data_IF_433745247490
#
_entry.id   IF_433745247490
#
_cell.length_a   1.000
_cell.length_b   1.000
_cell.length_c   1.000
_cell.angle_alpha   90.00
_cell.angle_beta   90.00
_cell.angle_gamma   90.00
#
_symmetry.space_group_name_H-M   'P 1'
#
loop_
_entity.id
_entity.type
_entity.pdbx_description
1 polymer ?
#
# COMPACT_ATOMS: atom_id res chain seq x y z
N UNK A 1 -6.53 58.18 -23.80
CA UNK A 1 -5.68 57.12 -23.64
C UNK A 1 -6.60 55.60 -23.34
N UNK A 2 -6.78 54.10 -23.79
CA UNK A 2 -7.17 52.53 -23.20
C UNK A 2 -7.67 52.64 -22.41
N UNK A 3 -8.48 52.04 -21.46
CA UNK A 3 -9.30 50.68 -22.80
C UNK A 3 -10.41 50.38 -21.45
N UNK A 4 -11.77 49.90 -21.71
CA UNK A 4 -12.26 49.14 -20.92
C UNK A 4 -13.46 48.41 -21.50
N UNK A 5 -13.24 47.16 -21.70
CA UNK A 5 -14.47 45.96 -21.86
C UNK A 5 -15.19 46.15 -23.19
N UNK A 6 -15.44 45.25 -23.94
CA UNK A 6 -16.78 44.88 -23.70
C UNK A 6 -17.23 42.72 -24.39
N UNK A 7 -18.16 42.65 -24.30
CA UNK A 7 -18.49 40.82 -24.34
C UNK A 7 -18.77 40.84 -26.12
N UNK A 8 -18.79 39.48 -26.50
CA UNK A 8 -19.73 39.18 -27.35
C UNK A 8 -19.57 39.82 -28.93
N UNK A 9 -19.57 39.04 -29.98
CA UNK A 9 -20.19 38.81 -31.35
C UNK A 9 -20.30 37.47 -31.58
N UNK A 10 -21.26 36.62 -32.08
CA UNK A 10 -21.16 35.22 -32.14
C UNK A 10 -22.03 35.45 -33.70
N UNK A 11 -21.37 34.26 -35.23
CA UNK A 11 -22.29 34.21 -35.89
C UNK A 11 -22.31 34.81 -37.44
N UNK A 12 -21.57 34.76 -38.51
CA UNK A 12 -22.20 33.76 -39.65
C UNK A 12 -21.59 34.17 -41.00
N UNK A 13 -20.73 32.83 -41.14
CA UNK A 13 -20.76 32.65 -42.69
C UNK A 13 -18.98 32.18 -42.98
N UNK A 14 -18.84 30.78 -43.70
CA UNK A 14 -19.94 29.83 -44.54
C UNK A 14 -19.12 28.67 -44.10
N UNK A 15 -19.72 27.34 -44.21
CA UNK A 15 -18.82 25.71 -44.88
C UNK A 15 -18.36 26.09 -45.66
N UNK A 16 -17.20 25.89 -45.80
CA UNK A 16 -16.62 25.11 -46.54
C UNK A 16 -15.27 24.43 -46.53
N UNK A 17 -14.50 25.51 -45.70
CA UNK A 17 -13.03 24.81 -45.16
C UNK A 17 -12.71 23.83 -43.83
N UNK A 18 -13.91 23.31 -43.52
CA UNK A 18 -13.31 21.98 -42.35
C UNK A 18 -12.99 21.09 -42.97
N UNK A 19 -12.92 20.64 -44.55
CA UNK A 19 -12.98 19.47 -44.89
C UNK A 19 -11.14 18.72 -44.77
N UNK A 20 -10.19 19.85 -44.51
CA UNK A 20 -9.11 19.98 -44.74
C UNK A 20 -8.00 20.09 -43.80
N UNK A 21 -8.64 20.34 -42.66
CA UNK A 21 -7.67 20.15 -40.94
C UNK A 21 -8.03 19.43 -39.75
N UNK A 22 -8.53 18.52 -40.41
CA UNK A 22 -8.97 16.83 -39.82
C UNK A 22 -7.72 16.10 -40.42
N UNK A 23 -6.36 16.07 -41.17
CA UNK A 23 -6.15 14.86 -41.79
C UNK A 23 -5.08 15.21 -41.44
N UNK A 24 -4.37 15.61 -40.48
CA UNK A 24 -2.60 15.99 -40.35
C UNK A 24 -2.34 15.93 -38.59
N UNK A 25 -2.39 14.32 -38.66
CA UNK A 25 -1.72 14.65 -37.13
C UNK A 25 -1.97 12.52 -36.58
N UNK A 26 -1.86 12.35 -37.85
CA UNK A 26 -2.11 10.28 -37.58
C UNK A 26 -1.59 9.79 -37.87
N UNK A 27 -0.26 9.31 -37.36
CA UNK A 27 0.95 8.36 -37.90
C UNK A 27 1.49 7.84 -36.40
N UNK A 28 1.84 6.42 -36.56
CA UNK A 28 0.63 5.50 -36.63
C UNK A 28 0.72 4.65 -34.96
N UNK A 29 -0.31 4.99 -34.03
CA UNK A 29 -0.95 4.34 -33.03
C UNK A 29 -1.71 2.73 -33.28
N UNK A 30 -1.44 2.74 -34.64
CA UNK A 30 -2.36 1.62 -34.91
C UNK A 30 -1.81 0.47 -35.97
N UNK A 31 -0.44 -0.02 -35.40
CA UNK A 31 -0.16 -1.41 -35.38
C UNK A 31 0.15 -2.27 -33.96
N UNK A 32 -0.95 -3.37 -33.81
CA UNK A 32 -1.21 -3.79 -32.79
C UNK A 32 0.06 -4.82 -32.96
N UNK A 33 0.68 -5.60 -32.03
CA UNK A 33 2.09 -6.14 -32.48
C UNK A 33 2.08 -7.52 -32.54
N UNK A 34 0.71 -8.04 -33.22
CA UNK A 34 0.20 -9.45 -33.24
C UNK A 34 1.47 -10.57 -33.50
N UNK A 35 2.54 -10.26 -33.95
CA UNK A 35 3.49 -10.90 -33.79
C UNK A 35 4.47 -11.02 -32.86
N UNK A 36 4.37 -10.13 -32.12
CA UNK A 36 5.20 -10.16 -30.90
C UNK A 36 3.85 -10.31 -29.13
N UNK A 37 3.04 -10.65 -29.83
CA UNK A 37 1.94 -11.56 -28.88
C UNK A 37 2.73 -13.02 -28.45
N UNK A 38 1.72 -13.29 -27.01
CA UNK A 38 2.39 -14.99 -26.72
C UNK A 38 1.83 -15.88 -27.78
N UNK A 39 2.49 -17.14 -27.65
CA UNK A 39 2.09 -18.39 -28.63
C UNK A 39 -0.27 -18.00 -27.84
N UNK A 40 0.00 -18.48 -26.57
CA UNK A 40 -1.20 -18.90 -26.05
C UNK A 40 -2.32 -17.78 -26.85
N UNK A 41 -2.03 -16.41 -26.82
CA UNK A 41 -3.06 -15.41 -27.31
C UNK A 41 -3.23 -15.84 -28.81
N UNK A 42 -1.93 -16.16 -29.89
CA UNK A 42 -2.10 -16.56 -31.66
C UNK A 42 -2.90 -17.59 -31.22
N UNK A 43 -2.97 -18.48 -30.33
CA UNK A 43 -3.73 -19.83 -30.82
C UNK A 43 -5.00 -19.61 -30.18
N UNK A 44 -5.32 -18.67 -29.53
CA UNK A 44 -6.76 -18.40 -28.46
C UNK A 44 -7.56 -17.53 -29.92
N UNK A 45 -6.97 -16.34 -30.47
CA UNK A 45 -7.42 -15.81 -31.66
C UNK A 45 -7.39 -16.74 -32.98
N UNK A 46 -6.47 -17.84 -33.36
CA UNK A 46 -7.47 -18.73 -34.23
C UNK A 46 -8.79 -19.80 -34.15
N UNK A 47 -8.34 -20.26 -32.82
CA UNK A 47 -9.31 -20.53 -32.36
C UNK A 47 -10.80 -19.96 -31.98
N UNK A 48 -10.62 -18.64 -32.48
CA UNK A 48 -11.61 -17.69 -31.87
C UNK A 48 -12.47 -17.91 -30.38
N UNK A 49 -11.55 -17.67 -29.36
CA UNK A 49 -11.72 -18.57 -28.30
C UNK A 49 -10.97 -17.21 -27.55
N UNK A 50 -11.81 -16.87 -25.91
CA UNK A 50 -11.59 -15.81 -25.29
C UNK A 50 -9.86 -16.75 -24.31
N UNK A 51 -9.22 -15.79 -24.79
CA UNK A 51 -7.64 -15.73 -23.79
C UNK A 51 -8.19 -16.24 -22.61
N UNK A 52 -7.07 -17.15 -21.66
CA UNK A 52 -6.86 -17.34 -20.14
C UNK A 52 -6.57 -15.75 -19.67
N UNK A 53 -7.20 -15.86 -18.47
CA UNK A 53 -6.94 -14.48 -17.64
C UNK A 53 -4.86 -14.41 -17.64
N UNK A 54 -4.24 -15.75 -17.49
CA UNK A 54 -2.95 -15.04 -17.47
C UNK A 54 -2.09 -14.98 -19.19
N UNK A 55 -2.59 -14.92 -20.49
CA UNK A 55 -2.25 -15.13 -21.57
C UNK A 55 -2.62 -13.23 -21.41
N UNK A 56 -4.21 -13.21 -21.34
CA UNK A 56 -4.30 -11.94 -21.51
C UNK A 56 -3.36 -10.76 -20.56
N UNK A 57 -3.51 -10.81 -19.44
CA UNK A 57 -2.49 -10.09 -18.88
C UNK A 57 -1.21 -9.66 -19.81
N UNK A 58 -0.79 -10.87 -19.93
CA UNK A 58 1.07 -11.13 -21.14
C UNK A 58 0.76 -9.85 -22.04
N UNK A 59 -0.59 -10.52 -22.57
CA UNK A 59 -1.03 -9.14 -23.88
C UNK A 59 -0.54 -7.84 -23.59
N UNK A 60 -1.82 -7.32 -22.44
CA UNK A 60 -1.58 -5.93 -22.26
C UNK A 60 -0.67 -5.49 -21.69
N UNK A 61 0.48 -6.42 -21.17
CA UNK A 61 2.48 -6.06 -20.81
C UNK A 61 2.29 -5.21 -22.22
N UNK A 62 2.90 -6.27 -23.36
CA UNK A 62 2.78 -6.33 -25.04
C UNK A 62 2.66 -4.80 -25.01
N UNK A 63 1.24 -4.45 -25.32
CA UNK A 63 0.48 -4.02 -25.46
C UNK A 63 1.01 -1.97 -25.34
N UNK A 64 1.12 -2.02 -23.63
CA UNK A 64 1.69 -1.04 -22.69
C UNK A 64 3.05 -0.88 -22.93
N UNK A 65 3.78 -1.94 -22.91
CA UNK A 65 4.91 -1.28 -23.65
C UNK A 65 5.27 -1.26 -24.91
N UNK A 66 4.58 -1.48 -25.66
CA UNK A 66 4.58 -1.21 -26.99
C UNK A 66 3.89 0.43 -27.34
N UNK A 67 2.92 1.09 -26.52
CA UNK A 67 2.25 1.95 -26.47
C UNK A 67 3.01 3.31 -25.78
N UNK A 68 3.83 2.48 -24.83
CA UNK A 68 5.30 3.71 -24.32
C UNK A 68 6.30 3.73 -24.99
N UNK A 69 6.28 3.50 -26.23
CA UNK A 69 7.56 4.00 -26.71
C UNK A 69 7.31 4.90 -27.58
N UNK A 70 5.83 5.46 -27.65
CA UNK A 70 5.55 6.86 -27.90
C UNK A 70 5.38 7.74 -27.39
N UNK A 71 4.38 7.64 -26.14
CA UNK A 71 4.33 7.86 -25.06
C UNK A 71 4.09 7.79 -23.69
N UNK A 72 5.21 8.38 -23.19
CA UNK A 72 5.20 7.28 -21.74
C UNK A 72 4.00 7.25 -20.82
N UNK A 73 3.13 7.82 -21.43
CA UNK A 73 1.26 8.15 -20.56
C UNK A 73 0.37 8.41 -22.05
N UNK A 74 0.08 7.50 -22.87
CA UNK A 74 -0.91 7.33 -23.37
C UNK A 74 -2.25 7.60 -22.66
N UNK A 75 -2.72 8.99 -23.63
CA UNK A 75 -4.00 9.45 -23.14
C UNK A 75 -5.10 8.44 -23.55
N UNK A 76 -6.05 8.65 -22.72
CA UNK A 76 -7.79 7.74 -23.11
C UNK A 76 -8.06 7.57 -23.91
N UNK A 77 -8.24 8.50 -24.78
CA UNK A 77 -8.22 8.79 -26.28
C UNK A 77 -7.71 7.57 -27.36
N UNK A 78 -6.37 7.67 -27.06
CA UNK A 78 -5.32 6.65 -27.77
C UNK A 78 -5.31 5.12 -26.81
N UNK A 79 -5.58 4.80 -25.78
CA UNK A 79 -6.05 4.01 -25.03
C UNK A 79 -7.15 2.59 -25.59
N UNK A 80 -8.40 4.07 -25.98
CA UNK A 80 -9.48 3.81 -26.61
C UNK A 80 -9.32 3.23 -27.83
N UNK A 81 -9.03 3.83 -28.99
CA UNK A 81 -8.68 3.38 -30.09
C UNK A 81 -7.66 2.35 -30.21
N UNK A 82 -6.92 1.65 -29.89
CA UNK A 82 -5.99 0.47 -29.70
C UNK A 82 -6.83 -0.40 -29.25
N UNK A 83 -8.12 -0.32 -28.11
CA UNK A 83 -9.13 -1.45 -27.62
C UNK A 83 -9.87 -1.68 -28.81
N UNK A 84 -10.43 -0.93 -29.17
CA UNK A 84 -11.20 -0.85 -30.47
C UNK A 84 -11.20 -1.25 -31.44
N UNK A 85 -9.55 -1.43 -31.47
CA UNK A 85 -9.29 -1.97 -33.12
C UNK A 85 -9.07 -3.60 -32.84
N UNK A 86 -8.71 -3.60 -31.35
CA UNK A 86 -8.50 -5.17 -31.33
C UNK A 86 -10.08 -6.00 -31.20
N UNK A 87 -11.08 -5.02 -30.04
CA UNK A 87 -12.28 -5.88 -30.12
C UNK A 87 -12.75 -6.02 -31.55
N UNK A 88 -12.66 -5.33 -32.30
CA UNK A 88 -13.42 -5.29 -33.75
C UNK A 88 -12.62 -6.06 -35.03
N UNK A 89 -11.40 -6.44 -34.90
CA UNK A 89 -10.68 -7.53 -35.40
C UNK A 89 -11.27 -9.32 -34.56
N UNK A 90 -10.99 -9.24 -33.53
CA UNK A 90 -11.08 -10.39 -32.37
C UNK A 90 -12.14 -10.21 -31.50
N UNK A 91 -13.67 -10.08 -32.31
CA UNK A 91 -14.79 -9.76 -31.04
C UNK A 91 -15.57 -11.09 -30.15
N UNK A 92 -15.06 -12.05 -30.24
CA UNK A 92 -15.37 -13.35 -29.72
C UNK A 92 -14.12 -13.34 -28.35
N UNK A 93 -12.88 -13.15 -28.89
CA UNK A 93 -11.82 -12.85 -27.91
C UNK A 93 -11.55 -12.27 -27.01
N UNK A 94 -11.76 -10.60 -27.45
CA UNK A 94 -11.56 -9.53 -26.63
C UNK A 94 -12.93 -8.97 -26.13
N UNK A 95 -14.18 -9.08 -26.80
CA UNK A 95 -15.34 -7.93 -26.58
C UNK A 95 -15.67 -8.41 -24.85
N UNK A 96 -16.25 -7.33 -24.47
CA UNK A 96 -17.14 -7.57 -23.27
C UNK A 96 -18.73 -8.44 -23.48
N UNK A 97 -18.42 -9.50 -23.49
CA UNK A 97 -19.77 -10.29 -23.76
C UNK A 97 -20.91 -10.43 -22.44
N UNK A 98 -21.80 -10.62 -22.77
CA UNK A 98 -23.00 -11.44 -21.66
C UNK A 98 -22.57 -12.59 -21.66
N UNK A 99 -23.73 -13.60 -20.93
CA UNK A 99 -23.71 -14.51 -21.10
C UNK A 99 -24.44 -15.62 -22.12
N UNK A 100 -25.59 -14.36 -22.64
CA UNK A 100 -26.54 -14.77 -23.88
C UNK A 100 -25.55 -14.42 -25.33
N UNK A 101 -24.30 -13.92 -25.23
CA UNK A 101 -23.60 -13.37 -26.02
C UNK A 101 -23.76 -11.93 -26.71
N UNK A 102 -24.73 -11.32 -25.71
CA UNK A 102 -24.43 -9.91 -26.12
C UNK A 102 -23.67 -8.99 -25.67
N UNK A 103 -23.20 -8.03 -26.36
CA UNK A 103 -21.82 -7.04 -26.15
C UNK A 103 -22.62 -6.34 -25.22
N UNK A 104 -21.43 -6.04 -23.97
CA UNK A 104 -21.78 -5.47 -22.64
C UNK A 104 -21.34 -3.30 -23.00
N UNK A 105 -22.22 -2.51 -22.67
CA UNK A 105 -21.72 -1.18 -23.35
C UNK A 105 -20.74 -1.10 -24.18
N UNK A 106 -19.70 -0.58 -24.72
CA UNK A 106 -18.90 -0.58 -25.60
C UNK A 106 -18.17 -1.82 -26.04
N UNK A 107 -18.23 -2.73 -25.58
CA UNK A 107 -17.41 -4.19 -25.78
C UNK A 107 -15.93 -4.24 -25.39
N UNK A 108 -15.31 -2.99 -24.43
CA UNK A 108 -13.86 -2.79 -24.77
C UNK A 108 -13.59 -2.52 -23.43
N UNK A 109 -14.39 -1.72 -22.24
CA UNK A 109 -14.09 -1.40 -21.13
C UNK A 109 -13.70 -2.54 -20.44
N UNK A 110 -13.39 -3.37 -20.20
CA UNK A 110 -12.50 -4.43 -19.07
C UNK A 110 -10.95 -4.70 -20.04
N UNK A 111 -11.02 -4.35 -21.38
CA UNK A 111 -9.28 -4.14 -21.71
C UNK A 111 -8.89 -2.85 -21.63
N UNK A 112 -9.80 -2.00 -21.72
CA UNK A 112 -9.07 -0.67 -21.46
C UNK A 112 -8.68 -0.04 -20.32
N UNK A 113 -9.69 -0.36 -19.20
CA UNK A 113 -9.11 -0.40 -17.82
C UNK A 113 -7.96 -1.14 -17.64
N UNK A 114 -7.46 -2.37 -17.89
CA UNK A 114 -6.09 -3.05 -17.71
C UNK A 114 -5.29 -2.47 -18.54
N UNK A 115 -5.14 -2.18 -19.56
CA UNK A 115 -3.94 -0.84 -20.56
C UNK A 115 -3.82 0.24 -19.83
N UNK A 116 -4.81 0.89 -18.97
CA UNK A 116 -4.56 1.84 -18.17
C UNK A 116 -4.37 2.01 -16.69
N UNK A 117 -4.50 1.55 -15.88
CA UNK A 117 -3.93 0.69 -14.86
C UNK A 117 -2.60 0.01 -14.79
N UNK A 118 -1.98 -0.84 -16.41
CA UNK A 118 -0.46 -1.02 -16.25
C UNK A 118 0.26 -0.22 -16.72
N UNK A 119 -0.28 0.88 -17.62
CA UNK A 119 0.57 2.08 -17.92
C UNK A 119 0.31 2.84 -16.45
N UNK A 120 -0.54 3.80 -15.60
CA UNK A 120 -0.28 4.08 -14.48
C UNK A 120 1.05 3.50 -13.41
N UNK A 121 0.50 1.95 -13.55
CA UNK A 121 1.87 1.04 -12.17
C UNK A 121 3.29 1.44 -13.14
N UNK A 122 2.99 1.27 -14.58
CA UNK A 122 4.26 1.49 -14.96
C UNK A 122 4.98 2.94 -15.09
N UNK A 123 4.57 3.47 -14.95
CA UNK A 123 5.06 5.46 -14.04
C UNK A 123 4.87 5.52 -12.69
N UNK A 124 4.61 4.85 -12.14
CA UNK A 124 4.61 4.57 -10.92
C UNK A 124 6.10 4.24 -10.71
N UNK A 125 7.32 3.99 -11.29
CA UNK A 125 8.55 3.56 -11.50
C UNK A 125 9.58 4.69 -10.30
N UNK A 126 9.26 6.16 -10.85
CA UNK A 126 10.12 6.97 -10.40
C UNK A 126 9.64 7.48 -8.99
N UNK A 127 8.35 7.20 -8.22
CA UNK A 127 8.04 7.69 -6.98
C UNK A 127 9.01 6.72 -5.59
N UNK A 128 8.79 5.58 -5.77
CA UNK A 128 9.53 4.43 -4.89
C UNK A 128 10.57 4.48 -4.62
N UNK A 129 11.29 4.62 -5.94
CA UNK A 129 13.50 4.95 -5.67
C UNK A 129 13.77 5.93 -4.77
N UNK A 130 12.98 7.38 -5.47
CA UNK A 130 14.04 8.93 -5.24
C UNK A 130 12.96 9.07 -3.60
N UNK A 131 12.49 8.18 -2.98
CA UNK A 131 12.51 8.57 -1.28
C UNK A 131 13.60 7.50 -0.29
N UNK A 132 13.94 6.62 -1.15
CA UNK A 132 14.96 6.03 -0.05
C UNK A 132 16.66 6.57 -0.71
N UNK A 133 16.41 7.26 -1.71
CA UNK A 133 18.15 7.93 -1.94
C UNK A 133 18.57 9.41 -1.75
N UNK A 134 16.91 10.14 -1.36
CA UNK A 134 17.35 11.93 -1.34
C UNK A 134 17.46 12.20 0.09
N UNK A 135 19.10 11.78 0.37
CA UNK A 135 19.31 12.70 1.54
C UNK A 135 19.69 13.96 1.92
N UNK A 136 18.43 15.08 1.33
CA UNK A 136 18.40 15.88 1.51
C UNK A 136 17.07 15.97 1.85
N UNK A 137 16.46 16.76 3.63
CA UNK A 137 15.88 16.81 4.24
C UNK A 137 14.45 17.63 3.50
N UNK A 138 13.80 17.28 2.61
CA UNK A 138 12.53 17.18 1.90
C UNK A 138 11.38 16.23 2.59
N UNK A 139 10.76 16.63 3.21
CA UNK A 139 9.61 16.27 4.49
C UNK A 139 8.90 14.85 3.02
N UNK A 140 9.25 13.82 4.00
CA UNK A 140 8.58 12.22 2.95
C UNK A 140 7.11 12.89 3.48
N UNK A 141 6.20 12.25 2.40
CA UNK A 141 4.35 12.64 2.39
C UNK A 141 3.99 11.85 3.20
N UNK A 142 2.65 12.21 3.74
CA UNK A 142 1.79 11.91 4.60
C UNK A 142 1.35 10.08 4.16
N UNK A 143 1.51 9.48 3.12
CA UNK A 143 1.66 8.14 2.94
C UNK A 143 3.02 7.24 3.25
N UNK A 144 3.71 8.02 3.82
CA UNK A 144 5.07 7.33 4.16
C UNK A 144 5.33 7.12 5.57
N UNK A 145 4.21 7.47 6.18
CA UNK A 145 4.10 7.37 7.81
C UNK A 145 3.91 6.24 7.66
N UNK A 146 2.76 5.67 7.10
CA UNK A 146 2.39 4.12 7.93
C UNK A 146 1.44 4.36 8.93
N UNK A 147 0.85 5.53 9.37
CA UNK A 147 0.19 5.87 10.71
C UNK A 147 0.87 6.29 12.16
N UNK A 148 2.38 6.15 11.86
CA UNK A 148 2.98 6.98 12.77
C UNK A 148 2.65 8.79 12.74
N UNK A 149 2.27 8.86 13.24
CA UNK A 149 2.25 10.09 13.34
C UNK A 149 3.02 11.40 13.98
N UNK A 150 4.21 10.68 14.56
CA UNK A 150 5.61 11.47 15.19
C UNK A 150 6.42 10.71 15.02
N UNK A 151 7.03 10.09 13.63
CA UNK A 151 8.08 9.13 12.94
C UNK A 151 9.36 9.80 13.27
N UNK A 152 9.42 11.15 12.95
CA UNK A 152 10.73 11.66 13.60
C UNK A 152 10.33 13.48 14.08
N UNK A 153 10.05 12.87 15.61
CA UNK A 153 9.80 14.79 15.50
C UNK A 153 10.76 15.30 16.13
N UNK A 154 10.44 16.46 16.17
CA UNK A 154 11.52 17.64 16.13
C UNK A 154 11.86 17.36 17.86
N UNK A 155 13.19 18.29 18.04
CA UNK A 155 13.24 18.51 19.58
C UNK A 155 12.52 19.86 20.67
N UNK A 156 11.76 19.24 21.34
CA UNK A 156 10.76 19.91 22.69
C UNK A 156 11.87 21.30 22.75
N UNK A 157 10.62 22.74 22.70
CA UNK A 157 11.12 23.62 22.65
C UNK A 157 12.24 24.30 23.90
N UNK A 158 11.78 23.63 24.41
CA UNK A 158 12.60 23.66 26.25
C UNK A 158 14.10 23.39 26.27
N UNK A 159 14.38 22.38 25.51
CA UNK A 159 15.46 21.34 25.38
C UNK A 159 16.30 22.02 24.51
N UNK A 160 17.63 21.50 24.72
CA UNK A 160 18.33 21.50 23.23
C UNK A 160 19.24 20.06 23.57
N UNK A 161 20.05 19.80 22.74
CA UNK A 161 20.50 18.16 21.88
C UNK A 161 21.28 18.11 22.98
N UNK A 162 22.01 18.67 23.88
CA UNK A 162 23.09 18.76 25.73
C UNK A 162 22.07 18.20 26.68
N UNK A 163 20.91 18.95 26.48
CA UNK A 163 19.80 18.24 27.69
C UNK A 163 19.16 16.92 27.45
N UNK A 164 19.09 16.89 26.32
CA UNK A 164 18.37 15.74 25.38
C UNK A 164 18.97 14.29 26.12
N UNK A 165 20.55 14.63 25.62
CA UNK A 165 21.56 13.78 25.98
C UNK A 165 22.03 13.70 27.43
N UNK A 166 21.85 14.23 28.39
CA UNK A 166 22.03 14.26 29.91
C UNK A 166 20.76 13.59 30.08
N UNK A 167 19.52 13.56 29.88
CA UNK A 167 18.53 12.68 29.77
C UNK A 167 18.34 11.16 29.63
N UNK A 168 18.88 11.00 29.01
CA UNK A 168 19.39 9.85 28.11
C UNK A 168 20.33 9.00 29.05
N UNK A 169 21.38 9.59 29.49
CA UNK A 169 22.18 9.39 30.54
C UNK A 169 21.55 8.98 31.48
N UNK A 170 20.81 9.88 32.00
CA UNK A 170 20.07 9.34 33.27
C UNK A 170 19.62 8.06 33.72
N UNK A 171 18.66 7.91 32.19
CA UNK A 171 18.16 6.74 32.07
C UNK A 171 19.17 5.40 32.27
N UNK A 172 20.21 5.52 31.72
CA UNK A 172 21.24 4.67 31.84
C UNK A 172 21.75 4.73 33.01
N UNK A 173 22.06 5.37 34.06
CA UNK A 173 22.35 5.53 35.19
C UNK A 173 21.37 5.09 35.97
N UNK A 174 19.75 5.42 35.94
CA UNK A 174 18.72 4.10 36.70
C UNK A 174 18.71 2.80 36.28
N UNK A 175 18.92 2.65 35.17
CA UNK A 175 19.00 1.27 34.58
C UNK A 175 20.31 0.58 35.05
N UNK A 176 21.23 1.17 35.33
CA UNK A 176 22.42 0.40 35.89
C UNK A 176 22.08 0.13 37.35
N UNK A 177 21.82 0.84 38.20
CA UNK A 177 21.32 1.03 39.56
C UNK A 177 19.98 0.21 39.95
N UNK A 178 18.87 0.06 39.00
CA UNK A 178 17.52 -0.26 39.49
C UNK A 178 17.08 -1.37 38.28
N UNK A 179 18.06 -1.84 37.30
CA UNK A 179 17.72 -2.41 36.24
C UNK A 179 16.21 -2.37 35.66
N UNK A 180 15.71 -3.49 35.41
CA UNK A 180 14.03 -3.24 34.36
C UNK A 180 13.55 -2.61 35.41
N UNK A 181 13.69 -2.94 36.73
CA UNK A 181 12.46 -2.56 37.96
C UNK A 181 12.07 -0.79 37.76
N UNK A 182 13.52 -0.11 37.21
CA UNK A 182 13.10 0.70 37.22
C UNK A 182 12.07 1.76 36.26
N UNK A 183 11.38 0.84 35.19
CA UNK A 183 10.22 1.02 34.38
C UNK A 183 9.09 1.45 35.29
N UNK A 184 9.39 1.43 36.34
CA UNK A 184 8.28 1.75 37.20
C UNK A 184 8.16 2.94 37.91
N UNK A 185 9.75 4.09 37.64
CA UNK A 185 9.64 4.60 38.40
C UNK A 185 8.46 6.03 37.77
N UNK A 186 8.15 7.00 38.27
CA UNK A 186 7.95 7.79 37.30
C UNK A 186 8.86 8.81 36.24
N UNK A 187 9.96 8.88 36.98
CA UNK A 187 11.25 9.85 36.55
C UNK A 187 11.73 8.91 35.34
N UNK A 188 11.42 7.56 35.30
CA UNK A 188 11.94 6.92 33.65
C UNK A 188 10.71 7.23 32.56
N UNK A 189 9.72 7.10 33.44
CA UNK A 189 8.53 7.40 32.21
C UNK A 189 8.62 9.12 31.65
N UNK A 190 8.83 9.89 32.55
CA UNK A 190 8.92 11.32 31.79
C UNK A 190 10.29 11.38 30.69
N UNK A 191 11.43 10.66 31.70
CA UNK A 191 12.74 10.82 30.73
C UNK A 191 12.09 9.80 29.17
N UNK A 192 11.91 8.68 29.46
CA UNK A 192 11.55 8.27 28.12
C UNK A 192 10.53 9.17 27.43
N UNK A 193 9.49 9.91 28.06
CA UNK A 193 8.92 10.71 26.88
C UNK A 193 9.49 11.89 26.46
N UNK A 194 10.01 12.82 27.46
CA UNK A 194 11.24 13.92 26.38
C UNK A 194 12.10 13.75 25.71
N UNK A 195 12.95 12.32 25.78
CA UNK A 195 13.55 11.90 25.22
C UNK A 195 13.26 11.07 23.72
N UNK A 196 11.95 11.15 23.13
CA UNK A 196 11.64 10.63 22.59
C UNK A 196 12.04 10.67 20.89
N UNK A 197 12.45 12.03 20.78
CA UNK A 197 12.92 12.77 20.05
C UNK A 197 14.51 11.99 19.50
N UNK A 198 15.26 11.99 20.69
CA UNK A 198 16.50 11.16 20.51
C UNK A 198 16.31 9.63 20.18
N UNK A 199 15.47 8.85 20.70
CA UNK A 199 15.37 7.64 20.80
C UNK A 199 14.85 7.13 18.74
N UNK A 200 14.01 8.36 18.04
CA UNK A 200 13.53 8.34 17.19
C UNK A 200 14.35 8.51 15.84
N UNK A 201 15.57 9.51 16.27
CA UNK A 201 16.71 10.15 15.58
C UNK A 201 17.64 8.76 15.69
N UNK A 202 17.94 7.70 16.49
CA UNK A 202 18.90 7.33 16.63
C UNK A 202 18.29 5.56 16.14
N UNK A 203 17.14 5.07 16.31
CA UNK A 203 16.33 4.23 15.43
C UNK A 203 16.68 4.43 13.94
N UNK A 204 16.31 5.48 13.11
CA UNK A 204 15.69 5.56 11.96
C UNK A 204 17.47 6.32 11.34
N UNK A 205 18.80 6.13 12.15
CA UNK A 205 19.92 6.43 11.65
C UNK A 205 20.17 5.38 10.16
N UNK A 206 21.13 5.47 9.58
CA UNK A 206 21.44 4.45 8.47
C UNK A 206 23.08 4.99 8.61
N UNK A 207 23.37 3.54 8.03
CA UNK A 207 22.80 2.45 8.32
C UNK A 207 22.09 1.78 9.16
N UNK A 208 21.18 0.73 9.41
CA UNK A 208 20.05 1.11 10.45
C UNK A 208 21.02 -0.10 11.67
N UNK A 209 21.17 0.48 12.60
CA UNK A 209 21.76 0.32 14.25
C UNK A 209 21.40 -1.55 14.73
N UNK A 210 22.15 -2.24 14.82
CA UNK A 210 21.81 -3.43 15.18
C UNK A 210 20.94 -3.83 16.73
N UNK A 211 19.48 -4.24 16.78
CA UNK A 211 18.95 -4.52 17.98
C UNK A 211 19.72 -4.53 19.66
N UNK A 212 21.20 -4.85 19.25
CA UNK A 212 22.05 -5.32 20.42
C UNK A 212 22.09 -3.38 21.15
N UNK A 213 22.75 -3.18 20.11
CA UNK A 213 23.05 -1.74 20.40
C UNK A 213 21.85 -0.75 20.20
N UNK A 214 21.22 -1.00 19.91
CA UNK A 214 19.63 -0.19 20.43
C UNK A 214 19.28 -0.69 21.75
N UNK A 215 19.22 -1.71 22.17
CA UNK A 215 18.89 -2.33 23.37
C UNK A 215 20.09 -1.83 24.39
N UNK A 216 21.43 -1.30 24.22
CA UNK A 216 22.35 -1.20 25.17
C UNK A 216 22.19 0.61 25.88
N UNK A 217 21.51 1.30 24.43
CA UNK A 217 21.57 2.69 24.75
C UNK A 217 19.85 2.69 25.28
N UNK A 218 19.02 2.64 24.98
CA UNK A 218 17.63 2.79 25.38
C UNK A 218 17.00 0.97 25.90
N UNK A 219 17.74 0.07 26.94
CA UNK A 219 16.73 -0.69 27.39
C UNK A 219 15.78 -0.94 27.57
N UNK A 220 15.47 0.65 28.73
CA UNK A 220 13.38 0.63 28.49
C UNK A 220 12.65 0.42 27.64
N UNK A 221 13.12 0.85 26.43
CA UNK A 221 12.44 0.32 25.17
C UNK A 221 12.42 -1.34 24.68
N UNK A 222 12.95 -2.13 25.39
CA UNK A 222 12.80 -3.45 25.13
C UNK A 222 12.03 -3.92 26.40
N UNK A 223 11.55 -2.76 27.27
CA UNK A 223 10.25 -3.57 28.22
C UNK A 223 8.80 -3.44 27.55
N UNK A 224 7.82 -3.88 28.13
CA UNK A 224 6.48 -4.00 27.33
C UNK A 224 5.70 -2.68 28.14
N UNK A 225 5.93 -1.74 29.07
CA UNK A 225 5.67 -0.74 29.01
C UNK A 225 6.27 0.51 28.20
N UNK A 226 7.42 0.23 28.45
CA UNK A 226 8.28 1.15 27.43
C UNK A 226 7.92 0.94 25.76
N UNK A 227 7.70 -0.09 25.47
CA UNK A 227 7.34 -0.62 23.81
C UNK A 227 5.71 0.32 23.77
N UNK A 228 4.90 -0.67 24.70
CA UNK A 228 3.97 0.27 24.47
C UNK A 228 3.80 1.87 24.31
N UNK A 229 3.82 2.15 25.46
CA UNK A 229 4.07 3.70 25.85
C UNK A 229 5.10 4.40 24.04
N UNK A 230 6.24 4.11 23.62
CA UNK A 230 7.04 4.43 22.47
C UNK A 230 5.83 4.50 21.00
N UNK A 231 5.15 3.16 21.06
CA UNK A 231 4.40 3.00 20.11
C UNK A 231 2.76 3.65 20.01
N UNK A 232 2.70 4.22 21.69
CA UNK A 232 1.39 5.35 21.66
C UNK A 232 1.39 6.47 21.24
N UNK A 233 3.33 6.72 21.59
CA UNK A 233 3.78 8.02 21.03
C UNK A 233 3.95 8.35 19.49
N UNK A 234 4.30 6.92 19.13
CA UNK A 234 4.57 7.24 17.54
C UNK A 234 3.59 7.02 16.96
N UNK A 235 2.06 6.57 17.09
CA UNK A 235 0.76 6.56 16.41
C UNK A 235 -0.32 6.61 17.04
N UNK A 236 -0.41 7.67 17.90
CA UNK A 236 -1.23 7.80 18.51
C UNK A 236 -2.04 7.24 18.87
N UNK A 237 -2.61 5.24 18.86
CA UNK A 237 -2.77 4.44 19.49
C UNK A 237 -2.45 4.13 20.55
N UNK A 238 -3.27 3.18 21.33
CA UNK A 238 -3.18 2.94 22.77
C UNK A 238 -3.58 1.36 22.47
N UNK A 239 -2.34 0.75 21.82
CA UNK A 239 -2.94 -0.65 21.70
C UNK A 239 -2.84 -1.42 22.13
N UNK A 240 -3.15 -1.34 23.37
CA UNK A 240 -3.62 -2.67 24.35
C UNK A 240 -5.36 -2.19 24.61
N UNK A 241 -5.73 -0.98 24.91
CA UNK A 241 -6.71 -1.05 24.67
C UNK A 241 -7.78 -0.69 23.27
N UNK A 242 -6.73 -0.39 22.53
CA UNK A 242 -7.40 -0.90 20.92
C UNK A 242 -7.72 -2.84 20.83
N UNK A 243 -6.73 -3.61 21.44
CA UNK A 243 -7.03 -4.76 20.77
C UNK A 243 -8.61 -4.97 22.31
N UNK A 244 -8.17 -4.59 23.20
CA UNK A 244 -9.05 -5.09 24.00
C UNK A 244 -10.57 -4.77 23.26
N UNK A 245 -10.96 -3.48 23.00
CA UNK A 245 -12.25 -2.47 22.26
C UNK A 245 -12.59 -3.87 20.98
N UNK A 246 -11.42 -4.27 20.36
CA UNK A 246 -11.76 -4.92 19.03
C UNK A 246 -11.71 -6.36 19.38
N UNK A 247 -11.67 -6.76 20.50
CA UNK A 247 -11.98 -8.06 20.63
C UNK A 247 -13.18 -8.38 21.95
N UNK A 248 -14.24 -6.71 22.04
CA UNK A 248 -15.22 -6.67 22.50
C UNK A 248 -16.23 -6.30 21.73
N UNK A 249 -15.73 -6.06 20.50
CA UNK A 249 -16.50 -5.84 19.48
C UNK A 249 -16.97 -7.08 18.27
N UNK A 250 -15.48 -7.70 17.70
CA UNK A 250 -15.17 -8.27 17.11
C UNK A 250 -15.18 -9.65 17.04
N UNK A 251 -14.88 -10.04 18.79
CA UNK A 251 -14.05 -11.60 19.03
C UNK A 251 -15.34 -12.53 18.70
N UNK A 252 -16.53 -12.07 19.42
CA UNK A 252 -17.59 -13.01 19.58
C UNK A 252 -18.33 -13.41 18.21
N UNK A 253 -18.47 -12.90 17.33
CA UNK A 253 -18.68 -12.63 15.63
C UNK A 253 -17.22 -13.72 15.21
N UNK A 254 -16.32 -13.40 15.67
CA UNK A 254 -15.25 -14.25 14.95
C UNK A 254 -15.24 -15.78 15.58
N UNK A 255 -15.91 -15.91 17.03
CA UNK A 255 -15.90 -17.19 17.55
C UNK A 255 -17.50 -17.54 17.08
N UNK A 256 -18.83 -16.79 16.91
CA UNK A 256 -19.78 -17.07 16.26
C UNK A 256 -19.54 -18.21 14.89
N UNK A 257 -19.06 -17.10 13.80
CA UNK A 257 -18.15 -17.71 12.52
C UNK A 257 -17.94 -18.85 12.63
N UNK A 258 -16.46 -19.37 13.27
CA UNK A 258 -16.24 -20.48 13.29
C UNK A 258 -16.94 -21.47 13.86
N UNK A 259 -17.84 -21.43 14.99
CA UNK A 259 -18.47 -22.14 15.84
C UNK A 259 -19.67 -22.65 14.48
N UNK A 260 -20.01 -22.20 13.20
CA UNK A 260 -21.14 -22.32 12.89
C UNK A 260 -20.85 -23.25 11.70
N UNK A 261 -18.76 -22.54 11.29
CA UNK A 261 -18.66 -23.23 9.83
C UNK A 261 -17.32 -22.99 10.12
N UNK A 262 -16.86 -24.42 10.77
CA UNK A 262 -15.76 -24.59 10.93
C UNK A 262 -14.30 -25.07 9.95
N UNK A 263 -13.22 -23.96 9.57
CA UNK A 263 -12.42 -24.25 8.50
C UNK A 263 -12.25 -25.37 8.39
N UNK A 264 -11.20 -26.05 9.01
CA UNK A 264 -10.42 -26.92 9.15
C UNK A 264 -10.47 -28.20 10.02
N UNK A 265 -9.25 -28.84 10.13
CA UNK A 265 -9.15 -29.47 11.66
C UNK A 265 -9.04 -28.78 13.14
N UNK A 266 -8.17 -28.55 12.73
CA UNK A 266 -7.51 -27.59 13.99
C UNK A 266 -7.99 -26.57 14.67
N UNK A 267 -9.20 -25.45 14.08
CA UNK A 267 -10.27 -24.84 14.24
C UNK A 267 -11.34 -25.75 14.61
N UNK A 268 -11.68 -26.82 14.31
CA UNK A 268 -12.40 -27.62 15.43
C UNK A 268 -11.96 -28.29 16.96
N UNK A 269 -10.73 -28.14 16.65
CA UNK A 269 -9.77 -28.83 17.99
C UNK A 269 -10.13 -27.49 19.16
N UNK A 270 -10.04 -26.28 17.89
CA UNK A 270 -10.08 -25.20 19.03
C UNK A 270 -11.22 -24.82 20.07
N UNK A 271 -12.17 -24.96 18.94
CA UNK A 271 -13.69 -24.73 19.29
C UNK A 271 -14.12 -25.88 20.38
N UNK A 272 -13.51 -27.31 20.51
CA UNK A 272 -13.85 -28.09 21.33
C UNK A 272 -13.21 -27.65 22.88
N UNK A 273 -12.14 -26.84 22.78
CA UNK A 273 -11.61 -26.46 23.72
C UNK A 273 -12.33 -25.36 24.34
N UNK A 274 -12.78 -24.36 24.11
CA UNK A 274 -13.76 -23.50 24.01
C UNK A 274 -14.19 -23.15 25.81
N UNK A 275 -14.58 -24.07 26.67
CA UNK A 275 -15.23 -24.02 27.64
C UNK A 275 -14.85 -23.49 28.40
N UNK A 276 -13.11 -23.94 28.88
CA UNK A 276 -11.60 -23.57 29.45
C UNK A 276 -11.09 -21.99 29.17
N UNK A 277 -11.42 -21.18 28.11
CA UNK A 277 -10.47 -20.55 27.28
C UNK A 277 -10.75 -19.20 27.51
N UNK A 278 -10.15 -17.88 27.90
CA UNK A 278 -10.05 -16.63 27.61
C UNK A 278 -10.90 -16.45 26.30
N UNK A 279 -11.74 -15.50 26.62
CA UNK A 279 -12.39 -14.27 24.78
C UNK A 279 -10.90 -14.41 24.11
N UNK A 280 -10.44 -13.61 24.51
CA UNK A 280 -9.14 -12.98 23.56
C UNK A 280 -8.70 -14.36 23.28
N UNK A 281 -8.02 -14.94 24.05
CA UNK A 281 -7.03 -16.71 23.70
C UNK A 281 -7.87 -17.04 22.49
N UNK A 282 -8.94 -17.69 22.77
CA UNK A 282 -9.74 -18.38 21.76
C UNK A 282 -9.85 -17.42 20.58
N UNK A 283 -9.76 -16.34 20.49
CA UNK A 283 -9.90 -15.80 19.04
C UNK A 283 -8.84 -15.27 18.20
N UNK A 284 -7.82 -15.67 19.15
CA UNK A 284 -6.29 -15.92 18.73
C UNK A 284 -6.07 -17.08 18.05
N UNK A 285 -6.18 -18.00 19.09
CA UNK A 285 -5.99 -19.44 18.75
C UNK A 285 -6.67 -19.81 17.49
N UNK A 286 -8.41 -19.35 17.04
CA UNK A 286 -9.02 -19.61 16.20
C UNK A 286 -8.54 -19.03 14.96
N UNK A 287 -7.78 -17.91 15.14
CA UNK A 287 -7.26 -17.14 13.63
C UNK A 287 -6.39 -17.89 13.54
N UNK A 288 -5.40 -18.24 13.99
CA UNK A 288 -4.32 -19.05 13.81
C UNK A 288 -4.03 -20.32 13.20
N UNK A 289 -5.25 -21.00 13.74
CA UNK A 289 -5.86 -22.25 13.93
C UNK A 289 -6.45 -22.63 12.02
N UNK A 290 -7.14 -21.08 11.91
CA UNK A 290 -7.48 -20.76 10.40
C UNK A 290 -6.99 -20.54 9.48
N UNK A 291 -5.54 -19.62 9.93
CA UNK A 291 -4.45 -19.27 8.78
C UNK A 291 -3.31 -20.57 8.65
N UNK A 292 -3.49 -21.81 9.55
CA UNK A 292 -2.78 -22.56 9.83
C UNK A 292 -1.43 -21.90 10.14
N UNK A 293 -1.19 -21.01 11.14
CA UNK A 293 -0.05 -20.24 11.93
C UNK A 293 -0.06 -21.45 12.98
N UNK A 294 1.13 -21.64 13.57
CA UNK A 294 1.63 -22.14 14.49
C UNK A 294 2.00 -21.12 15.69
N UNK A 295 1.49 -21.68 16.57
CA UNK A 295 2.02 -20.85 18.37
C UNK A 295 3.58 -20.38 18.08
N UNK A 296 4.50 -21.29 17.75
CA UNK A 296 5.73 -20.57 17.40
C UNK A 296 5.62 -19.81 16.40
N UNK A 297 5.27 -19.73 15.37
CA UNK A 297 4.91 -18.30 14.17
C UNK A 297 4.43 -17.11 14.74
N UNK A 298 3.69 -16.81 16.25
CA UNK A 298 3.24 -15.55 16.64
C UNK A 298 4.71 -14.80 17.11
N UNK A 299 5.98 -15.94 17.74
CA UNK A 299 6.95 -15.32 18.30
C UNK A 299 8.73 -15.75 17.69
N UNK A 300 8.66 -15.15 16.71
CA UNK A 300 10.39 -15.22 16.06
C UNK A 300 10.95 -15.08 16.59
N UNK A 301 12.21 -16.02 17.55
CA UNK A 301 13.09 -16.00 18.36
C UNK A 301 14.23 -15.43 16.84
N UNK A 302 14.64 -14.63 17.33
CA UNK A 302 15.56 -14.11 16.40
C UNK A 302 17.24 -14.52 16.98
N UNK A 303 17.33 -15.85 16.39
CA UNK A 303 18.97 -16.33 16.40
C UNK A 303 19.95 -15.61 15.87
#
# INVERSE_FOLDING_TARGET
RQRWSLWTYKFFLPLHHKSALLQTFLAPVHQIPWTAMPMDIRSALADGKRPSPAARRQMVRVLADEMRKYELNPTRGQCVTVCQNIVRQYPQSFADLRDNGQVLGNGYTSLLIQIKNRIENLNRTTSFRQHRSSGDGLKRGPTDTYGCTRFQPDLPPEETDETIEQKRQRLEEIYRRDGINGVEKAEVKQLMETTFCLQRQQINILPAPTIADLKQQWPYLFTQKGLHAHFELLTDIKVMRALELSMEECGRAIVEFFSNKPTNADVRAVISLRPDLELSLCVIQLLMAHFSETQEGLILFAN
#
